data_IF_666640270463
#
_entry.id   IF_666640270463
#
_cell.length_a   1.000
_cell.length_b   1.000
_cell.length_c   1.000
_cell.angle_alpha   90.00
_cell.angle_beta   90.00
_cell.angle_gamma   90.00
#
_symmetry.space_group_name_H-M   'P 1'
#
loop_
_entity.id
_entity.type
_entity.pdbx_description
1 polymer ?
#
# COMPACT_ATOMS: atom_id res chain seq x y z
N UNK A 1 23.58 69.42 -19.31
CA UNK A 1 22.84 68.06 -19.14
C UNK A 1 23.64 67.02 -19.84
N UNK A 2 24.21 66.14 -19.17
CA UNK A 2 25.33 65.37 -19.76
C UNK A 2 25.18 64.13 -20.51
N UNK A 3 25.74 63.40 -21.34
CA UNK A 3 25.11 61.80 -22.05
C UNK A 3 25.05 60.86 -21.26
N UNK A 4 25.96 61.67 -20.00
CA UNK A 4 26.46 59.97 -19.27
C UNK A 4 25.25 59.76 -18.20
N UNK A 5 23.92 60.77 -18.15
CA UNK A 5 23.64 60.64 -16.89
C UNK A 5 22.28 59.40 -18.06
N UNK A 6 22.41 58.87 -19.04
CA UNK A 6 20.72 58.30 -19.28
C UNK A 6 21.25 56.71 -19.73
N UNK A 7 22.56 56.29 -19.31
CA UNK A 7 23.57 55.43 -19.31
C UNK A 7 23.23 55.10 -18.09
N UNK A 8 23.37 55.62 -16.70
CA UNK A 8 23.26 54.83 -15.43
C UNK A 8 21.43 54.48 -15.07
N UNK A 9 20.71 55.21 -15.79
CA UNK A 9 18.90 54.64 -15.83
C UNK A 9 18.98 53.28 -16.16
N UNK A 10 19.22 53.38 -17.67
CA UNK A 10 19.50 51.86 -18.44
C UNK A 10 19.48 50.53 -17.68
N UNK A 11 20.99 51.17 -17.38
CA UNK A 11 21.86 49.86 -16.48
C UNK A 11 21.06 49.42 -14.84
N UNK A 12 19.98 50.10 -14.27
CA UNK A 12 19.16 49.42 -13.66
C UNK A 12 18.49 49.10 -13.54
N UNK A 13 17.69 49.19 -14.77
CA UNK A 13 16.25 48.54 -15.31
C UNK A 13 16.60 46.96 -15.54
N UNK A 14 18.33 46.94 -16.65
CA UNK A 14 19.10 45.37 -16.76
C UNK A 14 19.20 44.87 -15.60
N UNK A 15 19.51 45.06 -14.46
CA UNK A 15 19.86 44.59 -13.15
C UNK A 15 18.82 43.94 -12.56
N UNK A 16 17.55 44.45 -12.56
CA UNK A 16 16.08 44.25 -12.02
C UNK A 16 15.69 42.46 -13.03
N UNK A 17 15.47 43.06 -14.68
CA UNK A 17 15.50 41.77 -15.59
C UNK A 17 16.06 40.74 -15.04
N UNK A 18 17.56 40.85 -15.23
CA UNK A 18 18.54 39.94 -14.98
C UNK A 18 18.33 39.45 -13.37
N UNK A 19 17.79 39.84 -12.07
CA UNK A 19 17.44 39.32 -11.21
C UNK A 19 16.28 38.96 -10.90
N UNK A 20 15.13 39.01 -11.89
CA UNK A 20 13.38 39.05 -11.87
C UNK A 20 13.41 37.36 -12.57
N UNK A 21 14.74 37.37 -13.80
CA UNK A 21 14.62 36.22 -14.36
C UNK A 21 15.42 35.03 -13.96
N UNK A 22 16.48 35.50 -13.25
CA UNK A 22 17.20 34.72 -12.30
C UNK A 22 16.27 33.93 -11.07
N UNK A 23 15.58 34.17 -10.35
CA UNK A 23 14.39 34.27 -9.49
C UNK A 23 13.81 33.63 -9.69
N UNK A 24 12.92 34.18 -11.25
CA UNK A 24 11.99 33.13 -11.85
C UNK A 24 12.76 31.22 -12.02
N UNK A 25 13.57 31.08 -12.78
CA UNK A 25 14.78 30.03 -12.65
C UNK A 25 14.62 29.23 -11.77
N UNK A 26 15.03 29.88 -10.55
CA UNK A 26 15.48 29.44 -9.16
C UNK A 26 13.90 28.78 -8.62
N UNK A 27 13.24 29.54 -8.67
CA UNK A 27 12.04 28.87 -8.39
C UNK A 27 11.17 27.64 -9.35
N UNK A 28 11.70 27.53 -10.86
CA UNK A 28 10.84 26.91 -11.46
C UNK A 28 12.25 25.22 -10.92
N UNK A 29 13.41 25.71 -10.75
CA UNK A 29 14.39 24.20 -10.16
C UNK A 29 14.44 24.08 -9.08
N UNK A 30 13.13 24.76 -8.39
CA UNK A 30 12.78 24.25 -6.70
C UNK A 30 11.73 23.93 -7.31
N UNK A 31 10.70 24.20 -7.81
CA UNK A 31 9.60 23.77 -8.53
C UNK A 31 9.78 21.84 -8.77
N UNK A 32 11.02 21.85 -9.38
CA UNK A 32 11.07 20.82 -10.41
C UNK A 32 11.31 19.60 -9.62
N UNK A 33 12.59 20.03 -8.38
CA UNK A 33 13.36 19.25 -8.00
C UNK A 33 11.89 18.61 -6.45
N UNK A 34 11.18 19.77 -6.36
CA UNK A 34 9.71 19.09 -5.68
C UNK A 34 8.88 17.90 -6.05
N UNK A 35 8.73 18.31 -7.61
CA UNK A 35 8.13 17.38 -8.12
C UNK A 35 8.63 16.08 -8.59
N UNK A 36 10.24 16.35 -8.72
CA UNK A 36 10.71 15.09 -8.82
C UNK A 36 10.74 13.83 -7.68
N UNK A 37 11.12 14.52 -5.96
CA UNK A 37 10.74 14.18 -4.98
C UNK A 37 9.59 13.73 -4.77
N UNK A 38 8.30 14.56 -4.99
CA UNK A 38 7.14 13.95 -5.16
C UNK A 38 6.61 12.61 -6.09
N UNK A 39 7.10 12.70 -7.28
CA UNK A 39 7.32 11.23 -7.86
C UNK A 39 8.43 10.20 -7.28
N UNK A 40 9.36 10.25 -6.86
CA UNK A 40 9.84 9.13 -6.39
C UNK A 40 9.55 8.56 -5.29
N UNK A 41 8.64 9.34 -4.30
CA UNK A 41 7.81 8.90 -3.31
C UNK A 41 7.12 8.34 -3.45
N UNK A 42 5.78 8.24 -4.79
CA UNK A 42 5.29 7.78 -5.31
C UNK A 42 5.45 6.62 -5.67
N UNK A 43 6.47 6.72 -6.82
CA UNK A 43 6.82 5.64 -7.24
C UNK A 43 7.80 4.54 -5.88
N UNK A 44 7.71 4.74 -5.23
CA UNK A 44 8.65 3.80 -3.59
C UNK A 44 6.98 2.79 -2.98
N UNK A 45 6.67 4.07 -2.95
CA UNK A 45 4.61 3.48 -2.78
C UNK A 45 4.42 2.46 -3.20
N UNK A 46 4.67 2.68 -4.61
CA UNK A 46 3.59 1.78 -5.54
C UNK A 46 4.47 0.65 -5.53
N UNK A 47 5.65 0.52 -5.66
CA UNK A 47 6.31 -0.85 -5.07
C UNK A 47 6.08 -1.33 -3.97
N UNK A 48 5.88 -0.29 -3.10
CA UNK A 48 6.06 -1.08 -1.54
C UNK A 48 4.45 -1.93 -1.49
N UNK A 49 3.12 -1.13 -2.25
CA UNK A 49 2.37 -1.56 -2.26
C UNK A 49 1.90 -3.07 -3.15
N UNK A 50 2.67 -3.30 -4.55
CA UNK A 50 2.98 -4.60 -5.24
C UNK A 50 4.02 -5.12 -4.64
N UNK A 51 4.89 -5.31 -3.74
CA UNK A 51 5.62 -5.84 -2.82
C UNK A 51 4.81 -6.61 -1.58
N UNK A 52 3.82 -6.25 -0.92
CA UNK A 52 2.66 -6.61 -0.35
C UNK A 52 1.52 -6.97 -0.58
N UNK A 53 1.13 -7.01 -1.76
CA UNK A 53 0.53 -7.35 -2.49
C UNK A 53 -0.09 -9.17 -2.50
N UNK A 54 0.94 -10.07 -2.35
CA UNK A 54 0.68 -11.56 -2.53
C UNK A 54 0.06 -11.19 -0.69
N UNK A 55 0.73 -11.02 0.28
CA UNK A 55 0.52 -11.18 1.55
C UNK A 55 -1.02 -10.91 1.40
N UNK A 56 -1.91 -9.75 0.89
CA UNK A 56 -2.91 -8.66 1.24
C UNK A 56 -3.74 -10.29 0.67
N UNK A 57 -3.34 -10.17 -0.67
CA UNK A 57 -4.24 -11.61 -1.40
C UNK A 57 -4.36 -12.62 -1.05
N UNK A 58 -3.70 -13.29 -0.57
CA UNK A 58 -3.29 -14.70 0.54
C UNK A 58 -4.25 -14.50 1.67
N UNK A 59 -4.65 -13.35 2.32
CA UNK A 59 -4.82 -13.13 3.49
C UNK A 59 -6.34 -13.09 3.32
N UNK A 60 -6.89 -12.33 2.43
CA UNK A 60 -7.99 -12.13 1.58
C UNK A 60 -8.64 -13.11 1.68
N UNK A 61 -8.08 -14.23 1.11
CA UNK A 61 -8.91 -15.51 0.36
C UNK A 61 -8.72 -16.47 1.95
N UNK A 62 -8.19 -16.30 2.58
CA UNK A 62 -8.23 -16.77 3.82
C UNK A 62 -9.29 -16.32 4.72
N UNK A 63 -9.72 -15.21 4.75
CA UNK A 63 -10.97 -14.50 5.42
C UNK A 63 -12.03 -14.82 5.13
N UNK A 64 -12.33 -14.42 3.06
CA UNK A 64 -13.47 -15.01 3.15
C UNK A 64 -13.73 -16.87 2.83
N UNK A 65 -12.61 -17.74 2.99
CA UNK A 65 -12.63 -18.88 3.26
C UNK A 65 -13.30 -19.14 4.93
N UNK A 66 -13.16 -18.32 5.41
CA UNK A 66 -13.06 -18.42 7.01
C UNK A 66 -14.80 -18.28 7.07
N UNK A 67 -14.83 -16.91 6.43
CA UNK A 67 -16.34 -16.23 6.52
C UNK A 67 -17.54 -17.47 5.88
N UNK A 68 -17.21 -18.12 4.88
CA UNK A 68 -17.69 -19.22 4.52
C UNK A 68 -17.73 -20.74 5.34
N UNK A 69 -17.14 -20.79 5.72
CA UNK A 69 -16.80 -21.66 6.82
C UNK A 69 -17.82 -21.76 8.22
N UNK A 70 -17.69 -20.39 8.17
CA UNK A 70 -19.01 -19.29 9.59
C UNK A 70 -20.60 -19.26 9.27
N UNK A 71 -20.43 -19.66 8.01
CA UNK A 71 -22.04 -19.88 7.54
C UNK A 71 -22.40 -18.06 6.65
N UNK A 72 -21.41 -17.03 6.88
CA UNK A 72 -21.23 -16.02 6.61
C UNK A 72 -20.73 -15.62 5.16
N UNK A 73 -21.63 -14.95 4.69
CA UNK A 73 -21.27 -14.16 3.31
C UNK A 73 -20.72 -13.25 2.97
N UNK A 74 -19.67 -12.87 2.75
CA UNK A 74 -18.30 -11.27 2.27
C UNK A 74 -19.35 -10.79 0.83
N UNK A 75 -19.44 -9.64 1.07
CA UNK A 75 -19.47 -8.70 0.45
C UNK A 75 -18.28 -8.69 -0.82
N UNK A 76 -18.23 -8.99 -1.81
CA UNK A 76 -17.25 -8.34 -2.78
C UNK A 76 -16.19 -9.56 -2.66
N UNK A 77 -16.68 -10.89 -2.02
CA UNK A 77 -15.66 -11.92 -1.67
C UNK A 77 -16.04 -12.94 -3.72
N UNK A 78 -14.83 -13.25 -3.98
CA UNK A 78 -15.36 -13.91 -5.63
C UNK A 78 -15.94 -15.16 -5.02
N UNK A 79 -16.73 -15.52 -6.08
CA UNK A 79 -17.86 -16.42 -6.16
C UNK A 79 -19.00 -16.84 -5.15
N UNK A 80 -19.90 -17.75 -4.82
CA UNK A 80 -20.85 -17.56 -4.18
C UNK A 80 -20.31 -18.42 -2.45
N UNK A 81 -21.05 -18.15 -1.39
CA UNK A 81 -20.55 -18.66 -0.34
C UNK A 81 -20.86 -20.34 -0.22
N UNK A 82 -21.43 -20.75 -1.26
CA UNK A 82 -21.43 -22.41 -1.62
C UNK A 82 -20.07 -23.30 -2.28
N UNK A 83 -19.70 -22.41 -3.00
CA UNK A 83 -18.44 -22.31 -3.73
C UNK A 83 -17.43 -21.98 -2.90
N UNK A 84 -16.94 -21.12 -2.00
CA UNK A 84 -16.03 -21.00 -0.93
C UNK A 84 -15.98 -22.11 0.09
N UNK A 85 -16.94 -22.12 0.65
CA UNK A 85 -17.09 -23.44 1.51
C UNK A 85 -16.90 -24.43 1.18
N UNK A 86 -17.01 -24.85 -0.03
CA UNK A 86 -16.90 -26.00 -0.87
C UNK A 86 -15.50 -25.96 -0.92
N UNK A 87 -15.17 -25.38 -1.33
CA UNK A 87 -13.17 -24.93 -1.83
C UNK A 87 -12.79 -25.16 -0.04
N UNK A 88 -13.03 -24.29 0.30
CA UNK A 88 -12.45 -24.34 2.48
C UNK A 88 -12.74 -26.11 2.48
N UNK A 89 -13.66 -26.61 2.13
CA UNK A 89 -13.70 -28.26 2.70
C UNK A 89 -12.99 -29.16 2.27
N UNK A 90 -12.73 -28.82 1.07
CA UNK A 90 -12.20 -29.82 -0.07
C UNK A 90 -10.72 -29.57 0.24
N UNK A 91 -9.91 -28.38 0.19
CA UNK A 91 -8.87 -28.12 0.90
C UNK A 91 -8.46 -28.93 2.37
N UNK A 92 -9.35 -28.90 3.35
CA UNK A 92 -9.18 -29.86 3.97
C UNK A 92 -9.24 -30.82 4.44
N UNK A 93 -9.61 -31.40 3.48
CA UNK A 93 -9.98 -32.91 3.43
C UNK A 93 -8.69 -33.63 2.01
N UNK A 94 -8.34 -32.87 1.77
CA UNK A 94 -6.78 -33.43 1.12
C UNK A 94 -5.22 -32.23 1.70
N UNK A 95 -5.50 -31.57 2.42
CA UNK A 95 -4.42 -31.76 3.27
C UNK A 95 -3.36 -32.47 3.93
N UNK A 96 -2.47 -32.21 3.89
CA UNK A 96 -1.59 -33.49 3.61
C UNK A 96 -1.46 -34.08 5.44
N UNK A 97 -1.51 -32.95 6.38
CA UNK A 97 -1.56 -33.57 7.65
C UNK A 97 -3.15 -34.26 8.06
N UNK A 98 -4.03 -34.00 7.61
CA UNK A 98 -5.33 -34.78 7.57
C UNK A 98 -5.29 -36.22 7.01
N UNK A 99 -4.93 -36.37 5.73
CA UNK A 99 -4.58 -37.65 4.72
C UNK A 99 -3.73 -38.39 6.00
N UNK A 100 -2.28 -37.85 5.96
CA UNK A 100 -1.11 -38.57 6.69
C UNK A 100 -2.12 -39.18 8.40
N UNK A 101 -2.42 -38.23 9.01
CA UNK A 101 -2.90 -39.51 10.26
C UNK A 101 -4.26 -39.75 10.34
N UNK A 102 -5.40 -39.59 9.28
CA UNK A 102 -6.61 -40.46 9.07
C UNK A 102 -5.71 -41.84 8.38
N UNK A 103 -4.59 -41.84 7.75
CA UNK A 103 -4.24 -43.32 6.91
C UNK A 103 -3.63 -44.12 7.96
N UNK A 104 -2.30 -43.21 8.76
CA UNK A 104 -1.70 -44.29 9.46
C UNK A 104 -2.51 -44.33 10.76
N UNK A 105 -3.20 -43.72 11.17
CA UNK A 105 -3.83 -44.34 12.41
C UNK A 105 -4.84 -45.06 12.11
N UNK A 106 -5.11 -45.19 10.45
CA UNK A 106 -6.32 -46.61 10.62
C UNK A 106 -5.69 -47.99 9.91
N UNK A 107 -4.09 -47.59 9.76
CA UNK A 107 -3.33 -48.60 9.55
C UNK A 107 -2.86 -49.41 11.22
N UNK A 108 -2.72 -48.07 11.90
CA UNK A 108 -1.97 -48.56 13.09
C UNK A 108 -3.30 -49.61 14.17
N UNK A 109 -4.91 -49.06 13.66
CA UNK A 109 -6.40 -49.67 14.39
C UNK A 109 -6.09 -51.29 13.74
N UNK A 110 -5.98 -51.09 12.25
CA UNK A 110 -6.57 -52.48 11.34
C UNK A 110 -5.08 -53.37 12.19
N UNK A 111 -3.75 -53.09 11.98
CA UNK A 111 -3.03 -54.17 12.90
C UNK A 111 -3.26 -54.34 14.02
N UNK A 112 -3.70 -53.93 14.65
CA UNK A 112 -4.05 -53.95 15.93
C UNK A 112 -5.15 -55.18 15.98
N UNK A 113 -6.21 -54.68 15.17
CA UNK A 113 -7.33 -55.51 15.24
C UNK A 113 -6.95 -56.53 14.59
N UNK A 114 -6.27 -57.12 13.84
CA UNK A 114 -6.04 -57.77 12.67
C UNK A 114 -5.07 -58.83 13.67
N UNK A 115 -4.05 -58.46 14.69
CA UNK A 115 -3.46 -59.46 15.88
C UNK A 115 -4.29 -59.73 16.63
N UNK A 116 -5.03 -59.37 17.06
CA UNK A 116 -6.32 -60.09 17.94
C UNK A 116 -7.65 -60.49 17.24
N UNK A 117 -7.19 -61.23 16.02
CA UNK A 117 -8.22 -61.55 15.31
C UNK A 117 -9.93 -61.14 15.02
N UNK A 118 -9.49 -59.57 15.60
CA UNK A 118 -11.40 -58.93 15.43
C UNK A 118 -10.79 -58.00 14.10
N UNK A 119 -10.32 -58.08 13.35
CA UNK A 119 -10.52 -56.95 11.60
C UNK A 119 -12.05 -57.16 11.51
N UNK A 120 -12.24 -56.39 10.89
CA UNK A 120 -13.80 -56.00 10.56
C UNK A 120 -14.84 -56.12 11.74
N UNK A 121 -14.83 -56.59 12.95
CA UNK A 121 -15.66 -56.93 13.89
C UNK A 121 -16.38 -55.33 13.76
N UNK A 122 -17.72 -54.96 14.54
CA UNK A 122 -18.80 -54.24 14.76
C UNK A 122 -17.61 -53.23 15.82
N UNK A 123 -17.10 -53.32 16.63
CA UNK A 123 -15.68 -52.85 17.58
C UNK A 123 -14.94 -52.05 16.91
N UNK A 124 -14.01 -52.90 15.93
CA UNK A 124 -13.32 -52.69 14.68
C UNK A 124 -13.76 -51.28 14.04
N UNK A 125 -14.84 -51.20 13.77
CA UNK A 125 -15.57 -50.41 12.37
C UNK A 125 -15.97 -49.22 13.20
N UNK A 126 -16.38 -49.21 14.66
CA UNK A 126 -16.81 -48.28 15.47
C UNK A 126 -15.64 -47.66 16.39
N UNK A 127 -14.45 -47.52 16.66
CA UNK A 127 -13.40 -47.79 16.90
C UNK A 127 -12.66 -46.52 15.40
N UNK A 128 -12.89 -47.37 14.46
CA UNK A 128 -12.25 -46.58 12.91
C UNK A 128 -13.33 -45.15 12.69
N UNK A 129 -14.31 -45.20 13.11
CA UNK A 129 -15.24 -44.41 12.54
C UNK A 129 -15.22 -43.00 14.15
N UNK A 130 -14.87 -43.55 15.08
CA UNK A 130 -14.54 -42.48 16.50
C UNK A 130 -13.19 -41.92 16.64
N UNK A 131 -12.37 -42.42 15.59
CA UNK A 131 -10.60 -42.54 15.35
C UNK A 131 -10.87 -40.98 14.20
N UNK A 132 -11.87 -41.40 13.53
CA UNK A 132 -11.70 -40.71 12.15
C UNK A 132 -12.52 -39.45 12.38
N UNK A 133 -14.00 -39.19 13.06
CA UNK A 133 -14.68 -38.15 13.75
C UNK A 133 -13.38 -37.52 14.65
N UNK A 134 -12.56 -37.70 15.41
CA UNK A 134 -11.70 -37.07 16.75
C UNK A 134 -10.42 -36.69 15.78
N UNK A 135 -10.08 -36.87 15.07
CA UNK A 135 -9.10 -36.73 13.86
C UNK A 135 -9.51 -35.33 12.94
N UNK A 136 -10.48 -35.55 12.23
CA UNK A 136 -11.95 -35.04 11.63
C UNK A 136 -11.91 -33.48 12.54
N UNK A 137 -12.38 -33.67 13.63
CA UNK A 137 -12.75 -32.74 14.52
C UNK A 137 -11.39 -31.76 14.97
N UNK A 138 -10.04 -32.28 15.58
CA UNK A 138 -9.12 -31.89 15.61
C UNK A 138 -8.42 -31.11 14.41
N UNK A 139 -8.13 -31.58 13.61
CA UNK A 139 -7.60 -31.23 11.94
C UNK A 139 -8.48 -29.86 11.53
N UNK A 140 -9.42 -29.92 11.92
CA UNK A 140 -10.69 -28.69 11.19
C UNK A 140 -10.15 -27.71 12.39
N UNK A 141 -9.99 -27.95 13.89
CA UNK A 141 -9.82 -26.49 13.75
C UNK A 141 -8.28 -26.16 14.04
N UNK A 142 -7.26 -26.94 13.69
CA UNK A 142 -5.55 -26.49 13.09
C UNK A 142 -5.88 -25.58 11.71
N UNK A 143 -6.86 -26.49 10.79
CA UNK A 143 -7.08 -25.98 9.68
C UNK A 143 -7.79 -24.68 9.78
N UNK A 144 -8.43 -24.22 10.35
CA UNK A 144 -9.46 -23.01 11.08
C UNK A 144 -8.26 -21.89 11.51
N UNK A 145 -7.22 -22.25 12.38
CA UNK A 145 -6.42 -21.58 13.14
C UNK A 145 -5.36 -20.77 11.59
N UNK A 146 -4.83 -21.99 11.01
CA UNK A 146 -4.27 -21.81 9.99
C UNK A 146 -4.86 -20.48 8.63
N UNK A 147 -5.96 -20.05 8.57
CA UNK A 147 -6.42 -19.46 8.12
C UNK A 147 -6.62 -18.53 8.99
N UNK A 148 -7.02 -18.18 9.97
CA UNK A 148 -7.43 -17.02 11.07
C UNK A 148 -5.70 -16.29 10.99
N UNK A 149 -4.52 -17.19 10.99
CA UNK A 149 -3.07 -17.02 11.24
C UNK A 149 -2.95 -15.94 9.53
N UNK A 150 -3.46 -16.53 8.40
CA UNK A 150 -3.37 -15.98 6.91
C UNK A 150 -4.19 -14.44 6.90
N UNK A 151 -5.28 -15.00 7.60
CA UNK A 151 -5.80 -13.88 7.27
C UNK A 151 -5.82 -12.78 8.12
N UNK A 152 -4.89 -12.98 9.28
CA UNK A 152 -3.82 -11.97 9.90
C UNK A 152 -3.44 -11.44 9.68
N UNK A 153 -1.97 -12.11 8.90
CA UNK A 153 -0.99 -11.65 8.17
C UNK A 153 -1.19 -10.75 6.74
N UNK A 154 -2.70 -10.88 6.10
CA UNK A 154 -3.16 -10.19 5.67
C UNK A 154 -3.91 -8.88 5.84
N UNK A 155 -4.61 -8.67 6.99
CA UNK A 155 -4.56 -7.60 8.01
C UNK A 155 -3.36 -6.84 8.48
N UNK A 156 -2.71 -7.36 8.76
CA UNK A 156 -1.21 -6.55 8.93
C UNK A 156 -0.71 -6.09 7.56
N UNK A 157 -0.52 -6.73 6.64
CA UNK A 157 0.20 -5.89 5.36
C UNK A 157 -0.40 -5.08 4.50
N UNK A 158 -2.28 -4.60 5.31
CA UNK A 158 -3.35 -3.76 4.78
C UNK A 158 -2.64 -2.74 5.36
N UNK A 159 -3.08 -2.78 7.02
CA UNK A 159 -2.41 -1.92 7.23
C UNK A 159 -1.16 -1.29 7.39
N UNK A 160 -0.02 -1.72 7.23
CA UNK A 160 1.21 -1.63 6.49
C UNK A 160 1.20 -0.48 5.14
N UNK A 161 0.43 -1.02 4.21
CA UNK A 161 0.36 -0.03 3.36
C UNK A 161 -0.64 1.25 3.21
N UNK A 162 -1.47 1.06 4.33
CA UNK A 162 -2.33 2.21 4.83
C UNK A 162 -1.39 3.12 5.51
N UNK A 163 -0.74 2.65 6.53
CA UNK A 163 0.27 3.52 6.63
C UNK A 163 0.95 4.22 5.83
N UNK A 164 2.31 3.63 4.70
CA UNK A 164 2.91 4.23 3.84
C UNK A 164 2.14 4.92 3.08
N UNK A 165 0.77 4.56 2.36
CA UNK A 165 -0.03 5.81 1.62
C UNK A 165 -0.25 7.04 2.43
N UNK A 166 -0.21 7.11 3.90
CA UNK A 166 -0.42 8.20 4.69
C UNK A 166 0.55 9.02 4.32
N UNK A 167 1.71 8.45 4.55
CA UNK A 167 3.33 8.78 4.98
C UNK A 167 3.97 9.44 3.29
N UNK A 168 3.20 8.49 2.35
CA UNK A 168 3.51 9.30 0.91
C UNK A 168 2.59 10.36 0.82
N UNK A 169 1.70 10.33 1.05
CA UNK A 169 0.82 11.05 0.53
C UNK A 169 0.64 12.70 1.95
N UNK A 170 1.49 12.47 2.80
CA UNK A 170 2.20 13.71 3.57
C UNK A 170 3.56 14.55 3.06
N UNK A 171 4.13 13.60 1.82
CA UNK A 171 5.34 13.91 1.10
C UNK A 171 5.17 14.62 0.36
N UNK A 172 4.14 14.41 -0.67
CA UNK A 172 3.74 14.60 -1.60
C UNK A 172 2.95 16.19 -1.25
N UNK A 173 1.89 16.10 -0.89
CA UNK A 173 1.24 17.09 -0.28
C UNK A 173 2.09 18.34 -0.15
N UNK A 174 3.42 18.05 1.02
CA UNK A 174 4.17 18.86 1.12
C UNK A 174 5.17 19.26 0.22
N UNK A 175 5.68 18.39 -0.84
CA UNK A 175 6.44 18.79 -1.74
C UNK A 175 5.36 19.53 -3.05
N UNK A 176 4.53 19.22 -3.15
CA UNK A 176 3.34 19.95 -3.95
C UNK A 176 3.32 21.33 -3.56
N UNK A 177 3.16 21.45 -2.16
CA UNK A 177 2.67 23.06 -1.41
C UNK A 177 4.40 23.58 -1.89
N UNK A 178 5.20 23.09 -1.68
CA UNK A 178 6.74 23.62 -1.65
C UNK A 178 6.80 24.27 -2.85
N UNK A 179 6.61 23.15 -4.22
CA UNK A 179 6.55 23.73 -5.67
C UNK A 179 6.01 24.82 -5.80
N UNK A 180 4.54 24.83 -5.26
CA UNK A 180 3.25 26.23 -5.10
C UNK A 180 4.27 27.22 -4.97
N UNK A 181 4.68 27.13 -3.25
CA UNK A 181 4.93 28.29 -3.48
C UNK A 181 6.30 28.73 -3.44
N UNK A 182 7.02 27.87 -4.16
CA UNK A 182 8.17 28.58 -4.69
C UNK A 182 7.86 29.23 -6.30
N UNK A 183 7.07 28.80 -7.09
CA UNK A 183 6.57 29.43 -8.06
C UNK A 183 5.85 30.92 -7.76
N UNK A 184 5.38 31.03 -6.65
CA UNK A 184 4.56 32.05 -6.26
C UNK A 184 5.54 33.03 -5.69
N UNK A 185 6.34 32.50 -5.37
CA UNK A 185 7.09 33.72 -4.54
C UNK A 185 8.24 34.09 -5.47
N UNK A 186 8.67 33.45 -6.90
CA UNK A 186 8.89 33.91 -8.03
C UNK A 186 8.78 34.77 -8.77
N UNK A 187 6.87 34.64 -8.80
CA UNK A 187 6.10 35.87 -9.52
C UNK A 187 6.28 36.72 -8.65
N UNK A 188 6.35 36.92 -7.00
CA UNK A 188 6.11 37.64 -6.45
C UNK A 188 7.55 38.76 -6.31
N UNK A 189 8.91 37.74 -6.46
CA UNK A 189 10.05 38.80 -6.64
C UNK A 189 10.00 39.42 -7.95
N UNK A 190 9.64 38.77 -9.05
CA UNK A 190 9.72 39.22 -9.98
C UNK A 190 8.33 40.63 -10.14
N UNK A 191 7.62 40.34 -9.59
CA UNK A 191 6.55 42.17 -9.24
C UNK A 191 7.26 43.11 -8.59
N UNK A 192 7.70 42.66 -7.16
CA UNK A 192 8.71 43.59 -6.38
C UNK A 192 9.59 44.25 -7.33
N UNK A 193 10.53 43.51 -8.11
CA UNK A 193 11.23 43.94 -8.74
C UNK A 193 11.24 44.87 -9.76
N UNK A 194 10.07 44.66 -10.35
CA UNK A 194 9.32 45.55 -11.65
C UNK A 194 8.39 46.61 -10.83
N UNK A 195 8.12 46.54 -9.71
CA UNK A 195 7.33 47.30 -8.83
C UNK A 195 8.28 48.22 -8.16
N UNK A 196 9.75 47.92 -7.97
CA UNK A 196 10.87 48.74 -7.50
C UNK A 196 11.39 49.62 -8.71
N UNK A 197 12.04 49.28 -9.75
CA UNK A 197 12.12 49.86 -10.87
C UNK A 197 10.88 50.50 -11.25
N UNK A 198 9.86 50.51 -11.47
CA UNK A 198 8.71 51.57 -11.77
C UNK A 198 8.67 52.66 -11.29
N UNK A 199 8.92 52.51 -9.63
CA UNK A 199 9.37 53.58 -8.72
C UNK A 199 10.25 54.51 -8.81
N UNK A 200 11.67 53.76 -9.00
CA UNK A 200 12.87 54.40 -9.34
C UNK A 200 12.32 55.10 -10.75
N UNK A 201 12.00 54.67 -11.69
CA UNK A 201 11.49 55.59 -13.18
C UNK A 201 10.65 56.74 -13.10
N UNK A 202 9.57 56.12 -11.67
CA UNK A 202 9.15 57.37 -11.35
C UNK A 202 9.93 58.51 -11.04
N UNK A 203 10.41 58.29 -9.66
CA UNK A 203 11.58 59.27 -8.76
C UNK A 203 12.21 60.02 -10.41
N UNK A 204 12.83 59.59 -11.07
CA UNK A 204 13.31 60.44 -11.95
C UNK A 204 12.78 61.17 -12.83
N UNK A 205 11.26 60.50 -13.11
CA UNK A 205 10.94 61.57 -14.15
C UNK A 205 10.25 62.39 -13.27
N UNK A 206 9.61 62.04 -12.03
CA UNK A 206 9.38 63.29 -11.46
C UNK A 206 10.17 64.76 -10.63
N UNK A 207 11.36 64.28 -10.94
CA UNK A 207 12.67 65.43 -10.74
C UNK A 207 12.87 66.60 -11.86
N UNK A 208 12.37 65.87 -13.05
CA UNK A 208 12.67 66.66 -13.94
C UNK A 208 11.60 67.47 -14.80
N UNK A 209 10.57 67.64 -14.11
CA UNK A 209 9.46 69.10 -14.21
C UNK A 209 9.81 69.54 -13.06
#
# INVERSE_FOLDING_TARGET
MAWDDLWGALASLGGAWITSSAAGKAADVQAQAAGQAAGTSQAMYEQGREDIGPWRDVGANALYQMAALQGTEYEGAPGTMGERYGTAMSRFKTSPGYEFRLSEGLKALDRSAASRGRLMSGATIKGAQEYGQGVASQEYGQYYNRLASMAGLGQTSAAQGAAAGSAAAGQIGGAQMYAGAARASGYGAQANAWSNAGNQLAYLYGRGA
#
